data_IF_533582550914
#
_entry.id   IF_533582550914
#
_cell.length_a   1.000
_cell.length_b   1.000
_cell.length_c   1.000
_cell.angle_alpha   90.00
_cell.angle_beta   90.00
_cell.angle_gamma   90.00
#
_symmetry.space_group_name_H-M   'P 1'
#
loop_
_entity.id
_entity.type
_entity.pdbx_description
1 polymer ?
#
# COMPACT_ATOMS: atom_id res chain seq x y z
N UNK A 1 17.16 22.72 39.75
CA UNK A 1 16.85 22.33 40.95
C UNK A 1 16.91 20.86 41.01
N UNK A 2 18.04 20.04 41.90
CA UNK A 2 18.37 19.32 41.96
C UNK A 2 17.23 17.83 42.74
N UNK A 3 17.78 16.75 41.79
CA UNK A 3 17.28 15.37 42.82
C UNK A 3 16.01 15.10 43.18
N UNK A 4 15.27 13.77 42.62
CA UNK A 4 15.61 12.55 43.39
C UNK A 4 15.31 11.26 43.27
N UNK A 5 15.77 10.29 42.64
CA UNK A 5 15.13 8.88 42.63
C UNK A 5 15.25 8.52 43.58
N UNK A 6 13.86 7.11 43.91
CA UNK A 6 13.65 6.14 45.14
C UNK A 6 12.66 5.37 44.49
N UNK A 7 13.47 4.20 44.30
CA UNK A 7 13.07 3.05 44.08
C UNK A 7 12.26 1.89 45.53
N UNK A 8 11.33 1.03 44.56
CA UNK A 8 10.70 -0.09 45.54
C UNK A 8 9.47 0.03 46.20
N UNK A 9 8.63 -0.52 46.27
CA UNK A 9 7.83 -1.01 47.00
C UNK A 9 6.51 -2.69 46.60
N UNK A 10 6.87 -3.45 46.99
CA UNK A 10 6.43 -4.78 46.65
C UNK A 10 5.33 -4.90 47.83
N UNK A 11 4.19 -4.56 47.69
CA UNK A 11 2.69 -4.91 48.66
C UNK A 11 2.15 -6.22 48.10
N UNK A 12 2.45 -7.16 48.49
CA UNK A 12 1.48 -8.68 48.32
C UNK A 12 0.12 -7.93 49.24
N UNK A 13 -0.76 -8.26 48.94
CA UNK A 13 -2.11 -8.50 48.78
C UNK A 13 -2.48 -9.83 48.66
N UNK A 14 -2.90 -10.60 50.41
CA UNK A 14 -3.59 -11.98 50.17
C UNK A 14 -5.05 -11.55 51.00
N UNK A 15 -5.94 -12.30 50.53
CA UNK A 15 -7.59 -11.96 50.42
C UNK A 15 -7.99 -13.38 50.40
N UNK A 16 -7.63 -14.51 51.75
CA UNK A 16 -8.58 -15.96 51.85
C UNK A 16 -10.26 -15.82 51.48
N UNK A 17 -10.79 -16.53 50.90
CA UNK A 17 -11.51 -17.26 50.91
C UNK A 17 -12.78 -16.97 51.56
N UNK A 18 -14.15 -17.07 51.26
CA UNK A 18 -14.89 -17.32 51.39
C UNK A 18 -16.28 -18.33 50.45
N UNK A 19 -16.17 -20.05 50.79
CA UNK A 19 -16.42 -20.71 49.69
C UNK A 19 -17.67 -21.12 49.38
N UNK A 20 -18.58 -21.51 48.18
CA UNK A 20 -19.46 -21.87 48.02
C UNK A 20 -19.60 -23.19 46.62
N UNK A 21 -18.88 -24.15 46.83
CA UNK A 21 -19.16 -25.17 46.32
C UNK A 21 -19.63 -25.13 45.28
N UNK A 22 -18.94 -25.75 44.13
CA UNK A 22 -18.75 -27.01 43.17
C UNK A 22 -18.29 -27.00 41.60
N UNK A 23 -17.30 -27.44 41.89
CA UNK A 23 -16.63 -28.33 41.18
C UNK A 23 -16.84 -28.90 39.61
N UNK A 24 -16.41 -28.99 38.87
CA UNK A 24 -14.90 -29.36 38.48
C UNK A 24 -14.75 -29.10 36.84
N UNK A 25 -13.41 -28.73 36.40
CA UNK A 25 -12.54 -29.39 35.50
C UNK A 25 -11.57 -28.26 34.26
N UNK A 26 -10.67 -27.87 34.54
CA UNK A 26 -9.50 -27.67 33.62
C UNK A 26 -9.73 -28.09 32.10
N UNK A 27 -9.35 -27.16 30.78
CA UNK A 27 -7.86 -26.10 31.37
C UNK A 27 -7.46 -26.37 29.82
N UNK A 28 -7.71 -25.53 28.28
CA UNK A 28 -6.85 -25.25 27.45
C UNK A 28 -7.00 -23.55 26.79
N UNK A 29 -5.81 -23.39 26.68
CA UNK A 29 -5.11 -22.59 26.19
C UNK A 29 -5.09 -22.58 24.53
N UNK A 30 -5.91 -21.55 23.70
CA UNK A 30 -5.62 -21.90 22.62
C UNK A 30 -5.84 -20.18 22.03
N UNK A 31 -5.27 -19.47 21.70
CA UNK A 31 -4.87 -18.20 20.79
C UNK A 31 -5.94 -17.85 19.76
N UNK A 32 -7.38 -17.28 19.41
CA UNK A 32 -7.93 -17.30 18.82
C UNK A 32 -7.52 -16.56 17.70
N UNK A 33 -6.81 -17.11 16.67
CA UNK A 33 -6.46 -16.53 15.15
C UNK A 33 -8.09 -16.19 14.36
N UNK A 34 -8.27 -14.64 14.70
CA UNK A 34 -9.42 -14.09 13.86
C UNK A 34 -9.47 -14.26 12.40
N UNK A 35 -10.08 -15.22 11.67
CA UNK A 35 -9.92 -15.24 10.38
C UNK A 35 -10.93 -14.45 9.98
N UNK A 36 -10.00 -13.11 8.92
CA UNK A 36 -10.01 -12.55 8.12
C UNK A 36 -10.60 -13.21 6.87
N UNK A 37 -11.66 -13.23 7.15
CA UNK A 37 -12.48 -13.70 5.45
C UNK A 37 -11.79 -12.46 4.69
N UNK A 38 -10.50 -13.33 3.79
CA UNK A 38 -10.75 -12.56 2.44
C UNK A 38 -11.80 -12.22 1.68
N UNK A 39 -12.08 -11.25 1.57
CA UNK A 39 -13.47 -10.83 0.81
C UNK A 39 -12.42 -10.19 -0.61
N UNK A 40 -12.42 -10.76 -1.69
CA UNK A 40 -12.12 -10.53 -3.18
C UNK A 40 -11.90 -9.24 -2.99
N UNK A 41 -10.65 -8.22 -3.63
CA UNK A 41 -10.04 -7.60 -4.20
C UNK A 41 -9.46 -7.53 -5.38
N UNK A 42 -10.21 -8.88 -6.39
CA UNK A 42 -9.47 -9.08 -7.38
C UNK A 42 -10.22 -8.55 -8.38
N UNK A 43 -10.18 -7.36 -8.92
CA UNK A 43 -10.90 -7.05 -10.04
C UNK A 43 -10.84 -5.17 -10.35
N UNK A 44 -9.78 -5.00 -10.38
CA UNK A 44 -8.84 -3.92 -10.59
C UNK A 44 -7.22 -4.18 -11.23
N UNK A 45 -7.27 -5.32 -12.16
CA UNK A 45 -5.94 -5.31 -13.02
C UNK A 45 -6.44 -5.73 -14.25
N UNK A 46 -6.15 -4.98 -15.32
CA UNK A 46 -6.39 -5.96 -16.64
C UNK A 46 -5.99 -7.78 -16.41
N UNK A 47 -6.80 -8.32 -17.11
CA UNK A 47 -6.75 -9.62 -18.10
C UNK A 47 -5.86 -10.53 -17.86
N UNK A 48 -4.50 -10.90 -16.55
CA UNK A 48 -4.14 -11.49 -15.85
C UNK A 48 -4.66 -13.23 -16.09
N UNK A 49 -4.30 -13.58 -16.23
CA UNK A 49 -4.48 -15.33 -16.56
C UNK A 49 -4.03 -15.73 -15.34
N UNK A 50 -4.75 -16.91 -14.62
CA UNK A 50 -4.22 -17.32 -13.38
C UNK A 50 -2.70 -17.81 -13.47
N UNK A 51 -2.70 -18.44 -14.62
CA UNK A 51 -1.17 -19.18 -14.81
C UNK A 51 -0.04 -17.50 -14.98
N UNK A 52 -0.04 -16.71 -15.18
CA UNK A 52 0.13 -15.42 -15.22
C UNK A 52 0.53 -14.75 -13.64
N UNK A 53 -0.40 -14.86 -13.03
CA UNK A 53 0.02 -14.97 -11.55
C UNK A 53 0.68 -15.72 -10.75
N UNK A 54 0.37 -17.11 -11.14
CA UNK A 54 1.72 -18.22 -10.50
C UNK A 54 2.75 -17.64 -11.25
N UNK A 55 3.18 -17.42 -12.30
CA UNK A 55 4.22 -17.58 -13.07
C UNK A 55 4.66 -16.24 -11.91
N UNK A 56 4.13 -14.96 -12.11
CA UNK A 56 4.74 -13.62 -11.39
C UNK A 56 5.38 -13.92 -10.08
N UNK A 57 3.84 -15.02 -9.21
CA UNK A 57 4.42 -15.77 -7.69
C UNK A 57 6.06 -16.05 -7.67
N UNK A 58 6.58 -17.07 -8.88
CA UNK A 58 7.49 -17.85 -8.70
C UNK A 58 8.80 -16.57 -9.03
N UNK A 59 8.65 -15.68 -9.88
CA UNK A 59 9.65 -14.79 -10.22
C UNK A 59 9.72 -13.74 -9.11
N UNK A 60 8.57 -13.46 -8.33
CA UNK A 60 9.21 -12.84 -6.83
C UNK A 60 9.73 -13.83 -5.85
N UNK A 61 9.49 -14.77 -5.75
CA UNK A 61 10.38 -15.33 -4.96
C UNK A 61 11.64 -15.82 -5.26
N UNK A 62 11.81 -16.40 -6.71
CA UNK A 62 13.38 -15.99 -6.74
C UNK A 62 14.16 -14.46 -6.59
N UNK A 63 13.57 -13.75 -6.91
CA UNK A 63 13.99 -12.27 -6.77
C UNK A 63 14.80 -12.38 -5.23
N UNK A 64 13.43 -12.49 -4.36
CA UNK A 64 13.73 -12.42 -2.66
C UNK A 64 14.72 -13.10 -2.01
N UNK A 65 14.77 -14.31 -2.35
CA UNK A 65 15.53 -15.31 -2.52
C UNK A 65 16.69 -15.00 -2.83
N UNK A 66 16.80 -14.59 -4.15
CA UNK A 66 18.60 -14.08 -4.23
C UNK A 66 19.05 -12.62 -3.89
N UNK A 67 18.12 -11.66 -2.96
CA UNK A 67 18.37 -10.64 -2.21
C UNK A 67 18.66 -11.13 -0.90
N UNK A 68 18.05 -12.72 -0.24
CA UNK A 68 18.27 -13.15 1.31
C UNK A 68 19.89 -13.70 0.93
N UNK A 69 20.25 -14.32 -0.30
CA UNK A 69 21.60 -14.65 -0.45
C UNK A 69 22.66 -13.92 -0.76
N UNK A 70 21.87 -12.78 -1.01
CA UNK A 70 23.08 -11.18 -0.90
C UNK A 70 23.59 -10.64 0.21
N UNK A 71 22.64 -10.58 1.50
CA UNK A 71 22.43 -10.63 2.58
C UNK A 71 23.00 -11.66 2.99
N UNK A 72 23.45 -12.83 3.05
CA UNK A 72 23.68 -14.06 3.79
C UNK A 72 25.28 -14.29 3.03
N UNK A 73 25.76 -13.84 1.78
CA UNK A 73 27.20 -13.45 1.31
C UNK A 73 27.97 -12.33 2.12
N UNK A 74 27.17 -11.39 2.52
CA UNK A 74 27.55 -10.47 3.51
C UNK A 74 28.07 -10.39 4.43
N UNK A 75 26.93 -11.04 5.31
CA UNK A 75 26.64 -11.83 6.72
C UNK A 75 28.40 -13.05 6.99
N UNK A 76 28.13 -13.98 5.50
CA UNK A 76 29.62 -14.97 5.78
C UNK A 76 30.73 -14.14 5.56
N UNK A 77 31.28 -13.05 4.68
CA UNK A 77 32.38 -12.40 4.59
C UNK A 77 32.74 -11.28 6.14
N UNK A 78 31.61 -11.42 6.99
CA UNK A 78 31.83 -10.55 8.34
C UNK A 78 32.51 -11.84 9.23
N UNK A 79 32.11 -12.86 8.89
CA UNK A 79 32.25 -14.15 10.02
C UNK A 79 33.63 -14.94 9.47
N UNK A 80 34.16 -14.01 8.20
CA UNK A 80 35.66 -15.00 7.31
C UNK A 80 35.34 -16.09 7.03
N UNK A 81 33.78 -16.03 6.48
CA UNK A 81 33.90 -17.51 5.61
C UNK A 81 33.82 -17.57 4.03
N UNK A 82 34.35 -17.11 3.76
CA UNK A 82 35.05 -17.06 2.32
C UNK A 82 34.24 -17.68 1.50
N UNK A 83 34.38 -19.02 1.59
CA UNK A 83 33.44 -20.69 0.71
C UNK A 83 31.97 -19.97 0.94
N UNK A 84 31.52 -20.04 2.08
CA UNK A 84 30.15 -19.66 2.35
C UNK A 84 29.42 -18.66 1.68
N UNK A 85 30.05 -17.15 1.75
CA UNK A 85 29.66 -16.03 0.93
C UNK A 85 30.13 -16.52 -0.80
N UNK A 86 30.97 -17.06 -1.50
CA UNK A 86 30.65 -17.47 -2.95
C UNK A 86 29.86 -18.57 -3.15
N UNK A 87 29.23 -19.57 -1.99
CA UNK A 87 28.12 -20.40 -2.27
C UNK A 87 26.91 -19.60 -2.03
N UNK A 88 26.97 -18.98 -1.76
CA UNK A 88 25.73 -17.88 -1.60
C UNK A 88 25.26 -16.98 -2.44
N UNK A 89 26.49 -15.91 -3.08
CA UNK A 89 26.51 -15.64 -4.88
C UNK A 89 26.31 -16.55 -5.70
N UNK A 90 26.40 -17.53 -5.76
CA UNK A 90 26.63 -18.69 -6.37
C UNK A 90 25.00 -19.12 -6.89
N UNK A 91 24.31 -19.42 -5.60
CA UNK A 91 23.02 -19.38 -5.66
C UNK A 91 22.27 -17.95 -5.82
N UNK A 92 22.38 -17.05 -5.43
CA UNK A 92 21.94 -15.98 -5.73
C UNK A 92 22.00 -15.50 -7.44
N UNK A 93 22.73 -15.59 -7.78
CA UNK A 93 23.63 -15.24 -9.65
C UNK A 93 22.64 -16.14 -9.98
N UNK A 94 22.31 -17.89 -10.00
CA UNK A 94 21.00 -19.26 -10.65
C UNK A 94 19.92 -17.92 -10.55
N UNK A 95 19.60 -17.59 -8.99
CA UNK A 95 18.11 -17.32 -9.04
C UNK A 95 18.11 -16.28 -9.77
N UNK A 96 18.93 -14.74 -9.95
CA UNK A 96 19.13 -13.80 -11.10
C UNK A 96 18.87 -14.55 -12.65
N UNK A 97 19.65 -15.44 -12.50
CA UNK A 97 19.53 -15.95 -14.38
C UNK A 97 18.58 -16.53 -14.62
N UNK A 98 17.77 -16.74 -13.24
CA UNK A 98 16.19 -17.70 -14.10
C UNK A 98 15.21 -16.86 -14.38
N UNK A 99 15.40 -15.35 -13.41
CA UNK A 99 14.31 -14.71 -13.81
C UNK A 99 14.93 -14.02 -15.19
N UNK A 100 15.72 -13.57 -15.59
CA UNK A 100 16.22 -13.36 -16.96
C UNK A 100 16.27 -14.18 -17.64
N UNK A 101 16.05 -15.32 -17.77
CA UNK A 101 15.79 -16.62 -18.89
C UNK A 101 14.50 -16.23 -19.31
N UNK A 102 13.10 -16.15 -18.38
CA UNK A 102 12.16 -16.34 -18.08
C UNK A 102 11.70 -15.00 -18.30
N UNK A 103 11.61 -13.51 -18.23
CA UNK A 103 11.33 -12.56 -18.67
C UNK A 103 12.51 -11.38 -18.89
N UNK A 104 13.30 -11.45 -20.01
CA UNK A 104 14.55 -10.40 -20.39
C UNK A 104 14.99 -9.65 -20.40
N UNK A 105 13.85 -8.52 -20.80
CA UNK A 105 12.87 -7.36 -21.09
C UNK A 105 12.70 -6.56 -19.14
N UNK A 106 12.59 -7.75 -18.10
CA UNK A 106 12.42 -7.43 -16.83
C UNK A 106 13.71 -6.09 -16.54
N UNK A 107 13.15 -5.34 -15.94
CA UNK A 107 14.10 -3.90 -15.61
C UNK A 107 14.41 -4.35 -14.23
N UNK A 108 13.29 -4.70 -13.30
CA UNK A 108 12.46 -4.21 -12.31
C UNK A 108 12.16 -5.43 -11.32
N UNK A 109 12.81 -6.05 -10.81
CA UNK A 109 12.34 -7.49 -9.86
C UNK A 109 11.74 -6.83 -8.46
N UNK A 110 10.25 -7.25 -8.02
CA UNK A 110 9.98 -6.80 -6.84
C UNK A 110 10.42 -7.49 -5.84
N UNK A 111 11.03 -7.08 -4.51
CA UNK A 111 11.58 -7.87 -3.73
C UNK A 111 10.95 -7.35 -2.18
N UNK A 112 10.24 -6.50 -1.82
CA UNK A 112 9.35 -6.04 -0.65
C UNK A 112 8.49 -5.53 -1.04
N UNK A 113 7.25 -5.40 0.01
CA UNK A 113 6.27 -4.11 -0.50
C UNK A 113 6.41 -3.51 1.63
N UNK A 114 5.93 -2.57 1.15
CA UNK A 114 5.28 -1.58 2.57
C UNK A 114 3.91 -1.06 1.94
N UNK A 115 3.44 -0.84 3.16
CA UNK A 115 1.85 0.23 3.04
C UNK A 115 2.23 1.17 3.86
N UNK A 116 2.17 2.46 3.63
CA UNK A 116 1.96 3.63 4.44
C UNK A 116 0.26 4.44 4.07
N UNK A 117 -0.10 4.69 4.90
CA UNK A 117 -1.70 5.08 5.41
C UNK A 117 -1.06 6.51 5.61
N UNK A 118 -1.92 7.56 4.80
CA UNK A 118 -2.16 8.64 5.22
C UNK A 118 -3.69 9.45 5.42
N UNK A 119 -4.41 9.59 6.21
CA UNK A 119 -6.01 9.84 6.08
C UNK A 119 -6.17 11.55 6.55
N UNK A 120 -6.39 12.31 6.10
CA UNK A 120 -6.88 13.46 6.73
C UNK A 120 -8.80 13.38 7.44
N UNK A 121 -8.49 13.66 8.70
CA UNK A 121 -9.78 13.89 9.04
C UNK A 121 -10.34 15.09 9.26
N UNK A 122 -10.98 15.94 8.01
CA UNK A 122 -11.40 16.95 7.75
C UNK A 122 -12.81 16.91 6.92
N UNK A 123 -12.91 18.28 6.86
CA UNK A 123 -13.84 18.24 5.61
C UNK A 123 -13.45 19.03 4.48
N UNK A 124 -13.99 18.87 3.19
CA UNK A 124 -12.98 19.18 1.79
C UNK A 124 -13.15 20.72 1.95
N UNK A 125 -13.85 21.52 2.70
CA UNK A 125 -13.60 22.84 3.21
C UNK A 125 -12.51 23.01 4.09
N UNK A 126 -12.32 23.00 5.02
CA UNK A 126 -10.90 22.66 5.44
C UNK A 126 -9.45 22.49 4.71
N UNK A 127 -9.86 21.53 4.21
CA UNK A 127 -8.52 21.13 3.41
C UNK A 127 -8.49 21.99 2.06
N UNK A 128 -9.47 22.52 1.78
CA UNK A 128 -9.13 24.10 0.74
C UNK A 128 -8.82 25.44 1.39
N UNK A 129 -9.02 25.49 2.47
CA UNK A 129 -8.74 26.96 3.66
C UNK A 129 -7.19 26.58 3.94
N UNK A 130 -7.06 25.15 4.00
CA UNK A 130 -5.50 25.13 4.36
C UNK A 130 -4.47 25.32 2.62
N UNK A 131 -5.35 24.48 1.55
CA UNK A 131 -4.50 24.92 0.39
C UNK A 131 -4.30 26.30 -0.09
N UNK A 132 -5.73 27.32 0.38
CA UNK A 132 -5.50 28.43 0.34
C UNK A 132 -3.97 29.06 1.11
N UNK A 133 -3.81 28.67 2.26
CA UNK A 133 -2.93 29.26 2.85
C UNK A 133 -1.88 28.89 2.43
N UNK A 134 -1.28 27.34 1.76
CA UNK A 134 -0.04 26.65 1.39
C UNK A 134 0.12 27.97 0.24
N UNK A 135 -0.51 28.67 -0.34
CA UNK A 135 -0.62 29.01 -1.92
C UNK A 135 -0.17 30.54 -1.43
N UNK A 136 -0.69 31.37 -0.46
CA UNK A 136 -0.17 32.49 -0.09
C UNK A 136 0.87 32.62 0.52
N UNK A 137 1.46 31.52 1.29
CA UNK A 137 2.75 31.22 1.60
C UNK A 137 3.95 30.65 0.87
N UNK A 138 3.07 30.11 -0.32
CA UNK A 138 4.22 30.12 -1.23
C UNK A 138 4.38 31.38 -1.99
N UNK A 139 3.70 31.82 -2.65
CA UNK A 139 3.65 33.49 -3.42
C UNK A 139 4.49 34.42 -2.32
N UNK A 140 4.23 34.74 -1.29
CA UNK A 140 4.85 35.28 -0.24
C UNK A 140 6.58 34.57 0.00
N UNK A 141 6.91 33.59 -0.78
CA UNK A 141 8.29 32.70 -0.80
C UNK A 141 8.46 32.31 0.63
N UNK A 142 7.65 32.13 1.31
CA UNK A 142 8.24 31.31 2.82
C UNK A 142 7.78 29.67 2.76
N UNK A 143 8.21 28.99 1.86
CA UNK A 143 8.39 27.83 1.20
C UNK A 143 8.78 26.30 2.61
N UNK A 144 9.49 27.17 3.48
CA UNK A 144 9.61 26.47 4.64
C UNK A 144 8.64 26.35 5.60
N UNK A 145 7.31 27.52 6.02
CA UNK A 145 6.21 27.09 6.22
C UNK A 145 4.93 26.37 5.64
N UNK A 146 5.18 26.46 4.34
CA UNK A 146 4.19 26.00 3.25
C UNK A 146 4.53 24.62 3.24
N UNK A 147 5.87 24.27 3.04
CA UNK A 147 6.35 22.62 3.10
C UNK A 147 5.37 21.88 4.45
N UNK A 148 5.84 22.67 5.59
CA UNK A 148 5.10 21.77 6.86
C UNK A 148 3.88 21.73 6.85
N UNK A 149 2.89 22.57 6.18
CA UNK A 149 1.49 22.20 6.29
C UNK A 149 1.47 21.68 5.32
N UNK A 150 1.66 20.83 3.82
CA UNK A 150 2.10 20.28 3.14
C UNK A 150 1.95 18.84 3.45
N UNK A 151 2.78 18.67 4.62
CA UNK A 151 3.05 17.29 4.78
C UNK A 151 1.27 16.90 6.10
N UNK A 152 0.42 17.43 5.99
CA UNK A 152 -0.94 17.40 6.64
C UNK A 152 -1.75 17.08 5.06
N UNK A 153 -1.61 17.32 3.74
CA UNK A 153 -2.66 17.23 2.70
C UNK A 153 -2.32 15.99 1.92
N UNK A 154 -2.65 14.34 2.65
CA UNK A 154 -2.88 13.70 2.20
C UNK A 154 -3.75 12.52 2.61
N UNK A 155 -4.53 11.93 1.77
CA UNK A 155 -5.57 10.97 1.98
C UNK A 155 -5.45 10.05 1.01
N UNK A 156 -4.62 8.95 1.31
CA UNK A 156 -3.93 8.06 0.33
C UNK A 156 -3.37 6.75 0.86
N UNK A 157 -3.67 5.67 0.65
CA UNK A 157 -2.40 4.56 1.57
C UNK A 157 -1.48 4.69 -0.19
N UNK A 158 -0.37 4.74 0.12
CA UNK A 158 0.98 4.19 -0.71
C UNK A 158 2.32 3.33 -0.68
N UNK A 159 1.64 1.81 -1.52
CA UNK A 159 2.18 0.89 -1.75
C UNK A 159 3.60 1.42 -2.41
N UNK A 160 4.63 1.03 -1.39
CA UNK A 160 5.87 1.00 -2.14
C UNK A 160 6.64 -0.53 -2.03
N UNK A 161 7.39 -0.50 -3.14
CA UNK A 161 7.78 -1.69 -4.13
C UNK A 161 9.21 -1.23 -4.06
N UNK A 162 9.93 -2.51 -2.69
CA UNK A 162 11.38 -2.33 -3.38
C UNK A 162 11.94 -3.20 -4.74
N UNK A 163 12.62 -2.91 -5.15
CA UNK A 163 12.60 -3.29 -6.37
C UNK A 163 14.27 -3.44 -6.97
N UNK A 164 14.98 -5.22 -7.39
CA UNK A 164 16.37 -4.93 -7.67
C UNK A 164 16.07 -4.69 -9.03
N UNK A 165 17.38 -3.74 -9.72
CA UNK A 165 17.80 -3.60 -11.08
C UNK A 165 18.25 -4.32 -11.62
N UNK A 166 17.69 -5.02 -12.65
CA UNK A 166 18.03 -6.05 -12.91
C UNK A 166 19.34 -6.18 -14.22
N UNK A 167 19.08 -4.86 -14.45
CA UNK A 167 20.19 -4.33 -15.23
C UNK A 167 21.41 -4.39 -15.04
N UNK A 168 21.99 -3.66 -13.19
CA UNK A 168 23.04 -4.06 -12.69
C UNK A 168 23.28 -4.70 -11.78
N UNK A 169 22.17 -5.11 -10.71
CA UNK A 169 22.63 -5.57 -9.97
C UNK A 169 23.16 -7.53 -10.32
N UNK A 170 23.11 -8.30 -10.98
CA UNK A 170 23.76 -9.66 -11.60
C UNK A 170 25.17 -9.47 -11.50
N UNK A 171 25.49 -8.23 -12.54
CA UNK A 171 26.99 -7.81 -12.93
C UNK A 171 27.62 -7.49 -11.48
N UNK A 172 27.21 -6.77 -10.76
CA UNK A 172 27.08 -6.79 -9.13
C UNK A 172 28.00 -7.84 -8.17
N UNK A 173 26.85 -8.52 -8.47
CA UNK A 173 27.49 -9.84 -7.29
C UNK A 173 27.95 -10.77 -8.34
N UNK A 174 27.94 -10.56 -9.36
CA UNK A 174 29.50 -11.32 -10.48
C UNK A 174 30.40 -10.99 -10.00
N UNK A 175 30.52 -9.89 -10.14
CA UNK A 175 32.62 -9.13 -9.58
C UNK A 175 32.65 -9.34 -8.04
N UNK A 176 31.42 -8.95 -7.30
CA UNK A 176 31.73 -9.61 -5.42
C UNK A 176 32.74 -10.86 -5.84
N UNK A 177 31.92 -12.09 -6.43
CA UNK A 177 32.38 -13.55 -6.08
C UNK A 177 33.74 -13.64 -6.98
N UNK A 178 34.14 -12.65 -8.23
CA UNK A 178 35.49 -12.55 -8.28
C UNK A 178 36.46 -12.20 -7.66
N UNK A 179 35.94 -10.78 -6.72
CA UNK A 179 36.90 -10.36 -5.66
C UNK A 179 37.27 -11.44 -4.28
N UNK A 180 35.82 -11.98 -4.56
CA UNK A 180 36.17 -13.32 -3.09
C UNK A 180 37.42 -14.29 -3.10
N UNK A 181 37.16 -14.78 -4.69
CA UNK A 181 38.72 -15.90 -5.44
C UNK A 181 39.36 -14.84 -5.35
N UNK A 182 39.49 -13.81 -5.63
CA UNK A 182 40.97 -12.71 -5.56
C UNK A 182 41.69 -12.79 -3.88
N UNK A 183 40.41 -13.71 -2.73
CA UNK A 183 41.06 -12.48 -1.55
C UNK A 183 40.70 -12.00 -1.49
N UNK A 184 39.77 -10.78 -1.85
CA UNK A 184 39.82 -9.27 -1.24
C UNK A 184 38.24 -9.37 -0.74
N UNK A 185 37.81 -9.82 0.09
CA UNK A 185 37.09 -9.94 1.11
C UNK A 185 36.02 -8.56 1.07
N UNK A 186 36.88 -8.14 1.69
CA UNK A 186 36.04 -6.42 2.00
C UNK A 186 36.51 -5.35 0.99
N UNK A 187 36.70 -5.65 -0.26
CA UNK A 187 36.22 -5.07 -1.56
C UNK A 187 35.24 -5.52 -2.10
N UNK A 188 34.93 -7.43 -2.05
CA UNK A 188 33.50 -8.25 -2.25
C UNK A 188 32.09 -7.23 -1.66
N UNK A 189 32.43 -7.12 -0.16
CA UNK A 189 31.22 -6.25 1.16
C UNK A 189 31.18 -5.26 -0.09
N UNK A 190 32.32 -4.07 -0.20
CA UNK A 190 31.35 -2.84 -0.51
C UNK A 190 30.83 -3.12 -1.94
N UNK A 191 30.78 -3.97 -2.53
CA UNK A 191 30.40 -3.72 -4.47
C UNK A 191 29.12 -4.25 -3.99
N UNK A 192 29.11 -5.25 -3.05
CA UNK A 192 27.28 -5.71 -2.35
C UNK A 192 26.91 -4.63 -1.76
N UNK A 193 27.33 -4.18 -0.92
CA UNK A 193 27.15 -2.99 -0.14
C UNK A 193 26.04 -1.99 -0.89
N UNK A 194 27.40 -1.56 -1.91
CA UNK A 194 27.18 -0.69 -3.01
C UNK A 194 25.66 -1.16 -3.92
N UNK A 195 25.53 -2.62 -4.38
CA UNK A 195 24.53 -3.12 -4.81
C UNK A 195 23.17 -2.86 -4.55
N UNK A 196 23.02 -3.01 -2.75
CA UNK A 196 22.21 -3.13 -2.65
C UNK A 196 21.54 -1.47 -2.15
N UNK A 197 22.63 -0.32 -1.94
CA UNK A 197 22.33 1.14 -2.18
C UNK A 197 21.83 1.40 -3.49
N UNK A 198 21.11 0.23 -4.38
CA UNK A 198 20.69 0.47 -5.85
C UNK A 198 19.41 0.39 -6.07
N UNK A 199 18.90 -0.49 -4.70
CA UNK A 199 17.62 -0.81 -5.01
C UNK A 199 16.54 0.30 -5.07
N UNK A 200 16.08 -0.05 -5.93
CA UNK A 200 14.73 0.91 -6.61
C UNK A 200 13.50 0.96 -5.90
N UNK A 201 13.19 1.70 -5.46
CA UNK A 201 11.56 1.71 -4.97
C UNK A 201 10.56 2.56 -5.40
N UNK A 202 9.83 2.24 -6.17
CA UNK A 202 8.42 2.41 -6.86
C UNK A 202 7.24 2.65 -6.17
N UNK A 203 6.57 3.36 -6.36
CA UNK A 203 4.76 3.34 -5.31
C UNK A 203 4.26 3.52 -6.71
N UNK A 204 3.43 2.86 -5.65
CA UNK A 204 1.56 3.13 -6.35
C UNK A 204 0.83 3.63 -5.32
N UNK A 205 -0.07 4.71 -5.87
CA UNK A 205 -0.45 5.88 -4.75
C UNK A 205 -2.47 5.11 -4.89
N UNK A 206 -2.91 5.20 -3.93
CA UNK A 206 -4.62 4.78 -3.44
C UNK A 206 -4.90 5.95 -2.98
N UNK A 207 -5.86 6.62 -3.77
CA UNK A 207 -6.57 7.86 -3.10
C UNK A 207 -7.45 7.75 -2.66
N UNK A 208 -7.61 7.84 -1.14
CA UNK A 208 -8.65 7.51 0.26
C UNK A 208 -10.00 7.95 -0.23
N UNK A 209 -10.30 9.09 -1.02
CA UNK A 209 -11.33 9.81 -1.55
C UNK A 209 -12.39 9.26 -2.63
N UNK A 210 -11.43 8.99 -3.42
CA UNK A 210 -12.11 8.12 -4.56
C UNK A 210 -12.29 6.70 -4.24
N UNK A 211 -11.44 6.46 -3.85
CA UNK A 211 -12.09 4.77 -3.34
C UNK A 211 -13.50 4.64 -2.14
N UNK A 212 -13.86 5.71 -1.43
CA UNK A 212 -14.31 5.96 -0.68
C UNK A 212 -15.61 6.21 -1.31
N UNK A 213 -15.63 6.95 -2.44
CA UNK A 213 -16.61 7.65 -3.57
C UNK A 213 -17.02 5.96 -4.28
N UNK A 214 -16.21 5.62 -4.78
CA UNK A 214 -16.42 4.53 -5.42
C UNK A 214 -17.27 3.33 -4.93
N UNK A 215 -17.07 3.25 -3.28
CA UNK A 215 -17.62 2.34 -2.38
C UNK A 215 -19.02 2.95 -2.02
N UNK A 216 -19.29 3.84 -1.96
CA UNK A 216 -20.25 4.90 -1.47
C UNK A 216 -21.61 4.44 -2.63
N UNK A 217 -21.13 4.69 -4.08
CA UNK A 217 -21.85 4.41 -5.51
C UNK A 217 -22.03 3.00 -5.36
N UNK A 218 -21.14 1.86 -4.97
CA UNK A 218 -21.64 0.42 -5.21
C UNK A 218 -22.38 0.17 -4.08
N UNK A 219 -22.73 0.37 -3.09
CA UNK A 219 -23.88 0.41 -1.81
C UNK A 219 -24.70 0.98 -2.14
N UNK A 220 -24.92 2.19 -2.92
CA UNK A 220 -25.49 2.67 -3.70
C UNK A 220 -26.51 1.61 -4.84
N UNK A 221 -26.07 1.26 -5.29
CA UNK A 221 -25.87 0.12 -6.56
C UNK A 221 -26.78 -0.90 -6.47
N UNK A 222 -26.46 -1.62 -4.91
CA UNK A 222 -26.73 -2.73 -4.23
C UNK A 222 -28.44 -2.49 -3.87
N UNK A 223 -28.61 -0.92 -3.46
CA UNK A 223 -29.89 -0.56 -2.97
C UNK A 223 -30.62 -0.35 -4.14
N UNK A 224 -30.08 -0.09 -5.31
CA UNK A 224 -31.03 0.27 -6.37
C UNK A 224 -31.88 -1.27 -7.06
N UNK A 225 -30.64 -1.94 -7.35
CA UNK A 225 -31.47 -3.00 -7.88
C UNK A 225 -32.45 -3.74 -7.20
N UNK A 226 -32.70 -3.57 -5.67
CA UNK A 226 -34.00 -3.64 -5.60
C UNK A 226 -34.87 -3.92 -6.23
N UNK A 227 -35.73 -4.77 -6.62
CA UNK A 227 -37.28 -4.83 -7.10
C UNK A 227 -38.64 -4.00 -6.37
N UNK A 228 -38.24 -3.82 -5.03
CA UNK A 228 -39.39 -3.03 -4.27
C UNK A 228 -38.67 -2.39 -3.52
N UNK A 229 -38.56 -1.45 -4.14
CA UNK A 229 -38.12 -0.04 -3.31
C UNK A 229 -38.85 0.31 -2.34
N UNK A 230 -38.50 0.89 -1.15
CA UNK A 230 -39.43 1.88 -0.55
C UNK A 230 -38.98 3.34 -0.73
N UNK A 231 -39.60 3.56 0.05
CA UNK A 231 -38.86 5.26 0.34
C UNK A 231 -38.05 5.48 1.13
N UNK A 232 -37.96 4.66 2.23
CA UNK A 232 -36.30 4.25 2.75
C UNK A 232 -35.46 4.12 2.05
N UNK A 233 -35.07 3.38 0.89
CA UNK A 233 -34.45 2.44 -0.29
C UNK A 233 -34.05 4.02 -0.47
N UNK A 234 -34.94 4.98 -1.39
CA UNK A 234 -34.48 6.02 -2.04
C UNK A 234 -34.13 6.84 -1.45
N UNK A 235 -34.40 6.67 0.28
CA UNK A 235 -33.24 7.74 0.61
C UNK A 235 -31.79 7.67 1.21
N UNK A 236 -31.86 6.25 1.11
CA UNK A 236 -30.43 5.53 1.62
C UNK A 236 -29.63 5.95 0.19
N UNK A 237 -29.90 5.14 -0.75
CA UNK A 237 -29.47 5.64 -2.26
C UNK A 237 -28.98 7.32 -2.09
N UNK A 238 -29.95 8.28 -2.08
CA UNK A 238 -29.59 9.53 -1.94
C UNK A 238 -28.05 9.62 -0.99
N UNK A 239 -28.40 9.04 0.37
CA UNK A 239 -27.73 9.29 0.98
C UNK A 239 -26.16 8.75 0.64
N UNK A 240 -25.95 7.96 0.87
CA UNK A 240 -24.48 7.19 -0.29
C UNK A 240 -24.29 8.09 -1.50
N UNK A 241 -24.71 8.77 -2.22
CA UNK A 241 -24.32 9.40 -3.57
C UNK A 241 -24.50 11.01 -3.26
N UNK A 242 -24.75 11.32 -2.07
CA UNK A 242 -24.04 12.43 -1.00
C UNK A 242 -22.37 12.18 -0.49
N UNK A 243 -22.57 11.36 0.28
CA UNK A 243 -21.48 10.71 0.27
C UNK A 243 -20.44 10.91 -0.85
N UNK A 244 -20.63 10.21 -1.65
CA UNK A 244 -19.80 10.10 -2.92
C UNK A 244 -19.12 11.37 -3.26
N UNK A 245 -19.97 12.71 -3.41
CA UNK A 245 -19.85 13.46 -3.82
C UNK A 245 -18.80 14.57 -3.13
N UNK A 246 -18.87 14.09 -1.53
CA UNK A 246 -18.32 14.88 -0.51
C UNK A 246 -16.86 14.38 -0.80
N UNK A 247 -16.50 12.98 -1.21
CA UNK A 247 -15.57 12.47 -1.13
C UNK A 247 -14.72 12.35 -2.57
N UNK A 248 -15.55 12.98 -3.76
CA UNK A 248 -15.10 13.74 -4.49
C UNK A 248 -14.51 15.26 -4.39
N UNK A 249 -15.13 15.87 -3.85
CA UNK A 249 -15.18 16.88 -3.40
C UNK A 249 -13.73 17.30 -2.34
N UNK A 250 -13.86 15.94 -1.32
CA UNK A 250 -12.35 15.99 -0.81
C UNK A 250 -11.21 15.77 -1.58
N UNK A 251 -11.47 14.66 -2.95
CA UNK A 251 -10.42 14.37 -3.94
C UNK A 251 -9.47 15.57 -4.74
N UNK A 252 -10.83 16.05 -5.01
CA UNK A 252 -10.50 17.70 -5.30
C UNK A 252 -9.45 18.39 -4.66
N UNK A 253 -10.45 19.12 -3.33
CA UNK A 253 -9.47 19.73 -2.35
C UNK A 253 -8.12 19.07 -2.07
N UNK A 254 -8.05 17.93 -2.04
CA UNK A 254 -6.49 17.22 -1.96
C UNK A 254 -6.07 17.46 -3.02
N UNK A 255 -5.95 17.55 -4.22
CA UNK A 255 -5.57 17.87 -5.59
C UNK A 255 -5.14 16.14 -5.84
N UNK A 256 -6.14 15.50 -6.00
CA UNK A 256 -6.15 14.14 -6.81
C UNK A 256 -6.56 14.28 -7.94
N UNK A 257 -6.35 13.41 -8.93
CA UNK A 257 -6.48 13.24 -10.50
C UNK A 257 -6.54 14.80 -11.40
N UNK A 258 -7.52 14.65 -12.29
CA UNK A 258 -7.51 16.01 -12.99
C UNK A 258 -9.04 16.77 -12.29
N UNK A 259 -8.64 17.65 -12.73
CA UNK A 259 -10.09 18.42 -12.27
C UNK A 259 -10.79 18.12 -13.39
N UNK A 260 -11.08 17.76 -14.75
CA UNK A 260 -11.63 17.10 -15.44
C UNK A 260 -12.09 15.82 -15.35
N UNK A 261 -11.49 14.82 -14.66
CA UNK A 261 -11.95 13.58 -14.15
C UNK A 261 -12.87 13.64 -13.23
N UNK A 262 -12.85 14.58 -12.05
CA UNK A 262 -13.58 14.45 -10.84
C UNK A 262 -14.68 15.53 -11.51
N UNK A 263 -14.25 16.34 -12.51
CA UNK A 263 -15.78 17.20 -12.45
C UNK A 263 -17.46 15.93 -13.49
N UNK A 264 -16.17 15.22 -14.13
CA UNK A 264 -16.77 13.97 -14.93
C UNK A 264 -17.64 12.96 -13.93
N UNK A 265 -16.81 12.81 -12.94
CA UNK A 265 -17.42 11.90 -12.02
C UNK A 265 -18.47 12.73 -10.96
N UNK A 266 -18.56 13.90 -10.93
CA UNK A 266 -19.73 14.36 -10.12
C UNK A 266 -20.67 14.55 -10.98
N UNK A 267 -20.65 15.39 -12.26
CA UNK A 267 -22.04 15.33 -13.33
C UNK A 267 -22.37 13.39 -13.30
N UNK A 268 -21.51 12.40 -13.58
CA UNK A 268 -22.26 11.11 -13.58
C UNK A 268 -23.12 11.14 -12.59
N UNK A 269 -22.57 11.06 -11.20
CA UNK A 269 -23.08 10.88 -10.23
C UNK A 269 -24.85 11.24 -9.84
N UNK A 270 -24.32 12.98 -10.06
CA UNK A 270 -25.88 13.56 -10.48
C UNK A 270 -26.67 13.11 -11.56
N UNK A 271 -26.71 13.40 -12.49
CA UNK A 271 -27.28 11.63 -13.37
C UNK A 271 -27.73 10.62 -12.82
N UNK A 272 -27.13 9.82 -12.10
CA UNK A 272 -27.43 8.82 -11.24
C UNK A 272 -27.96 9.11 -10.27
N UNK A 273 -28.00 10.42 -9.58
CA UNK A 273 -29.35 10.25 -8.53
C UNK A 273 -30.30 10.57 -9.05
N UNK A 274 -30.54 11.44 -10.03
CA UNK A 274 -31.88 11.48 -11.07
C UNK A 274 -32.71 10.20 -11.41
N UNK A 275 -31.50 9.75 -12.40
CA UNK A 275 -32.08 7.98 -12.93
C UNK A 275 -32.63 7.15 -11.65
N UNK A 276 -31.78 7.34 -10.71
CA UNK A 276 -32.14 6.49 -9.25
C UNK A 276 -33.32 6.72 -8.38
N UNK A 277 -33.89 8.24 -8.60
CA UNK A 277 -35.25 8.86 -8.43
C UNK A 277 -36.09 8.82 -8.72
N UNK A 278 -36.25 8.87 -10.36
CA UNK A 278 -37.18 7.84 -11.17
C UNK A 278 -37.70 6.34 -11.61
N UNK A 279 -36.52 5.90 -10.64
CA UNK A 279 -36.88 3.87 -10.74
C UNK A 279 -36.15 3.48 -12.24
N UNK A 280 -35.24 4.55 -12.75
CA UNK A 280 -34.90 4.31 -14.09
C UNK A 280 -33.20 3.52 -14.19
N UNK A 281 -32.65 2.97 -13.09
CA UNK A 281 -31.14 2.92 -12.43
C UNK A 281 -31.02 2.31 -13.11
N UNK A 282 -30.10 2.04 -14.68
CA UNK A 282 -29.78 0.92 -15.35
C UNK A 282 -28.41 0.53 -15.15
N UNK A 283 -28.35 -0.76 -14.97
CA UNK A 283 -26.46 -1.70 -14.29
C UNK A 283 -25.48 -0.39 -15.06
N UNK A 284 -26.55 -0.60 -16.77
CA UNK A 284 -24.83 -0.09 -17.51
C UNK A 284 -24.49 1.80 -16.85
N UNK A 285 -25.51 2.44 -16.02
CA UNK A 285 -24.86 3.77 -15.37
C UNK A 285 -23.72 3.31 -14.79
N UNK A 286 -23.76 2.26 -13.44
CA UNK A 286 -22.96 2.23 -12.59
C UNK A 286 -21.50 2.08 -13.31
N UNK A 287 -21.77 0.91 -14.32
CA UNK A 287 -20.44 0.52 -15.01
C UNK A 287 -19.91 1.53 -15.55
N UNK A 288 -20.56 2.48 -16.62
CA UNK A 288 -19.94 3.59 -16.74
C UNK A 288 -19.08 4.32 -16.00
N UNK A 289 -19.55 4.86 -14.68
CA UNK A 289 -18.75 5.20 -12.90
C UNK A 289 -17.99 4.73 -13.07
N UNK A 290 -18.07 3.27 -12.85
CA UNK A 290 -16.55 2.03 -12.34
C UNK A 290 -15.56 2.68 -13.23
N UNK A 291 -15.73 3.11 -14.74
CA UNK A 291 -14.66 3.08 -15.98
C UNK A 291 -14.03 4.64 -15.20
N UNK A 292 -14.76 5.33 -14.84
CA UNK A 292 -14.87 6.94 -14.42
C UNK A 292 -13.53 7.08 -13.12
N UNK A 293 -13.84 6.06 -12.32
CA UNK A 293 -12.89 5.92 -10.93
C UNK A 293 -11.95 5.44 -11.53
N UNK A 294 -11.37 4.46 -12.18
CA UNK A 294 -10.56 3.92 -13.13
C UNK A 294 -9.73 4.48 -13.24
N UNK A 295 -10.34 5.76 -14.36
CA UNK A 295 -9.65 6.66 -14.90
C UNK A 295 -9.10 7.79 -14.11
N UNK A 296 -9.77 8.03 -12.81
CA UNK A 296 -9.30 8.84 -11.59
C UNK A 296 -8.17 8.40 -11.39
N UNK A 297 -8.20 7.26 -10.75
CA UNK A 297 -7.08 5.94 -9.56
C UNK A 297 -5.92 6.22 -11.12
N UNK A 298 -6.11 6.20 -12.80
CA UNK A 298 -4.72 5.84 -12.98
C UNK A 298 -4.02 7.57 -12.86
N UNK A 299 -5.05 8.61 -12.94
CA UNK A 299 -4.48 9.91 -13.08
C UNK A 299 -4.00 10.11 -11.96
N UNK A 300 -4.22 9.59 -11.08
CA UNK A 300 -2.92 9.60 -9.80
C UNK A 300 -1.60 8.88 -9.58
N UNK A 301 -1.45 8.14 -10.30
CA UNK A 301 -0.19 7.70 -10.85
C UNK A 301 0.88 8.63 -10.57
N UNK A 302 2.29 8.14 -10.40
CA UNK A 302 3.21 8.62 -10.68
C UNK A 302 3.50 8.23 -11.71
N UNK A 303 4.00 9.50 -12.51
CA UNK A 303 4.52 9.20 -14.18
C UNK A 303 5.69 8.40 -13.79
N UNK A 304 5.71 7.14 -15.14
CA UNK A 304 6.85 6.76 -15.23
C UNK A 304 7.89 7.29 -15.97
N UNK A 305 9.04 7.62 -15.34
CA UNK A 305 10.07 8.09 -15.64
C UNK A 305 11.05 7.36 -16.45
#
# INVERSE_FOLDING_TARGET
>A
MTFRNLAHGVAAIALLAATACSDNAEEAAGGQEASASATDTDQAAGGATAEDQVQLGTLLKEAVSALDETQAAISAIDAGNNQEAIDALARATGKLEIILTREPNLALAPVANSVIEHDVLATPGDVKALSDRIEDLTDEGRLQEARRLMEGLASEMVIRTSNLPLGTYPDAIKRAAALLDEQKPQEAKLVLLNALSTIVVTETIIPLPIVRAETSVEAARVVAAKKDRTKEDNQAIAAELQKAREQIEMAQALGYATKKDLDDLQDAIKELERETGEGNAADRFFERIKGLFGKAREAVQPKKN
#
